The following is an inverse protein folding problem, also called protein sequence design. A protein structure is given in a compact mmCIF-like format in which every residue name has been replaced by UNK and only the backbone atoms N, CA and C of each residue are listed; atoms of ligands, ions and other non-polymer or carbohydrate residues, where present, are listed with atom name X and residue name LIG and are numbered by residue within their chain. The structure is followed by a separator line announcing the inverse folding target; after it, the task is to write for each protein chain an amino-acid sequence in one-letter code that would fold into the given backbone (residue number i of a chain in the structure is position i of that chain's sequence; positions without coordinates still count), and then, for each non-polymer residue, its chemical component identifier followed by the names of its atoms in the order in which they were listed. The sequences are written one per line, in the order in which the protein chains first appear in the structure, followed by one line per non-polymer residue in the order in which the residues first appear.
data_IF_120615968632
#
_entry.id   IF_120615968632
#
_cell.length_a   1.000
_cell.length_b   1.000
_cell.length_c   1.000
_cell.angle_alpha   90.00
_cell.angle_beta   90.00
_cell.angle_gamma   90.00
#
_symmetry.space_group_name_H-M   'P 1'
#
loop_
_entity.id
_entity.type
_entity.pdbx_description
1 polymer ?
#
# COMPACT_ATOMS: atom_id res chain seq x y z
N UNK A 1 -69.08 28.82 -18.94
CA UNK A 1 -68.07 27.62 -19.68
C UNK A 1 -67.15 27.59 -20.98
N UNK A 2 -66.02 28.60 -20.78
CA UNK A 2 -65.04 29.07 -21.81
C UNK A 2 -63.73 28.34 -21.58
N UNK A 3 -63.27 27.98 -20.31
CA UNK A 3 -61.81 27.31 -20.25
C UNK A 3 -61.86 26.37 -20.87
N UNK A 4 -62.40 24.94 -21.50
CA UNK A 4 -62.20 24.22 -22.20
C UNK A 4 -62.02 23.97 -23.22
N UNK A 5 -62.83 25.32 -23.86
CA UNK A 5 -62.30 25.34 -25.56
C UNK A 5 -60.69 26.07 -25.81
N UNK A 6 -60.16 27.05 -24.56
CA UNK A 6 -59.12 27.39 -24.89
C UNK A 6 -57.79 26.42 -24.66
N UNK A 7 -58.14 25.22 -24.05
CA UNK A 7 -56.90 24.59 -23.45
C UNK A 7 -56.68 23.53 -24.99
N UNK A 8 -57.62 23.09 -25.73
CA UNK A 8 -57.58 22.04 -26.99
C UNK A 8 -56.42 23.14 -28.25
N UNK A 9 -57.02 24.07 -27.76
CA UNK A 9 -56.39 25.03 -29.50
C UNK A 9 -54.79 25.30 -29.26
N UNK A 10 -54.11 25.29 -28.53
CA UNK A 10 -52.94 25.80 -28.16
C UNK A 10 -51.74 24.12 -27.66
N UNK A 11 -52.54 23.36 -27.47
CA UNK A 11 -51.09 22.22 -27.59
C UNK A 11 -51.06 21.60 -29.17
N UNK A 12 -52.23 21.86 -30.03
CA UNK A 12 -51.43 21.05 -31.67
C UNK A 12 -50.92 22.27 -32.01
N UNK A 13 -51.11 23.70 -31.98
CA UNK A 13 -50.39 24.54 -32.57
C UNK A 13 -48.77 24.74 -31.77
N UNK A 14 -48.88 24.46 -30.70
CA UNK A 14 -47.17 24.10 -29.64
C UNK A 14 -46.71 23.44 -30.08
N UNK A 15 -47.57 21.83 -30.56
CA UNK A 15 -46.63 20.69 -31.37
C UNK A 15 -46.47 21.01 -32.55
N UNK A 16 -47.41 21.97 -33.44
CA UNK A 16 -47.05 22.08 -34.31
C UNK A 16 -46.27 22.98 -34.52
N UNK A 17 -45.60 23.51 -33.63
CA UNK A 17 -43.75 24.55 -33.89
C UNK A 17 -43.00 23.74 -33.17
N UNK A 18 -43.04 23.16 -32.43
CA UNK A 18 -41.83 22.51 -32.17
C UNK A 18 -41.50 21.75 -33.51
N UNK A 19 -42.60 20.67 -34.10
CA UNK A 19 -42.22 20.08 -35.33
C UNK A 19 -41.55 20.68 -36.09
N UNK A 20 -41.18 21.75 -36.95
CA UNK A 20 -41.04 22.59 -37.18
C UNK A 20 -39.69 23.77 -37.42
N UNK A 21 -39.12 23.69 -36.25
CA UNK A 21 -38.37 24.70 -36.34
C UNK A 21 -36.59 24.08 -35.65
N UNK A 22 -36.93 22.87 -35.40
CA UNK A 22 -35.10 22.02 -35.26
C UNK A 22 -34.93 20.79 -35.44
N UNK A 23 -34.86 20.54 -36.77
CA UNK A 23 -35.22 19.46 -37.31
C UNK A 23 -33.06 19.02 -37.69
N UNK A 24 -32.55 20.37 -37.48
CA UNK A 24 -30.78 20.26 -37.91
C UNK A 24 -30.34 19.99 -36.86
N UNK A 25 -30.66 21.46 -36.21
CA UNK A 25 -29.50 21.48 -34.86
C UNK A 25 -29.63 21.05 -33.82
N UNK A 26 -30.98 20.47 -33.33
CA UNK A 26 -31.17 19.66 -32.11
C UNK A 26 -30.57 18.12 -32.12
N UNK A 27 -30.58 17.59 -33.62
CA UNK A 27 -30.53 16.17 -33.90
C UNK A 27 -28.97 16.10 -33.86
N UNK A 28 -27.78 16.79 -34.12
CA UNK A 28 -26.57 17.24 -34.41
C UNK A 28 -26.00 17.18 -32.68
N UNK A 29 -26.86 18.03 -31.72
CA UNK A 29 -26.46 18.11 -30.22
C UNK A 29 -26.47 17.09 -29.58
N UNK A 30 -27.79 16.31 -29.88
CA UNK A 30 -28.40 14.99 -29.09
C UNK A 30 -26.92 13.88 -29.72
N UNK A 31 -26.87 13.76 -30.66
CA UNK A 31 -25.92 12.83 -31.33
C UNK A 31 -24.39 13.15 -30.69
N UNK A 32 -24.34 14.31 -30.50
CA UNK A 32 -23.07 14.43 -29.72
C UNK A 32 -23.05 14.43 -28.55
N UNK A 33 -24.18 14.61 -27.47
CA UNK A 33 -24.23 14.34 -26.13
C UNK A 33 -24.14 12.73 -26.39
N UNK A 34 -25.07 12.19 -27.04
CA UNK A 34 -24.86 10.46 -26.89
C UNK A 34 -23.43 9.73 -27.00
N UNK A 35 -23.09 10.30 -28.44
CA UNK A 35 -21.26 10.25 -28.27
C UNK A 35 -20.42 10.28 -27.23
N UNK A 36 -21.04 11.46 -26.79
CA UNK A 36 -19.67 12.08 -25.58
C UNK A 36 -20.17 10.74 -24.38
N UNK A 37 -21.74 10.77 -24.22
CA UNK A 37 -21.96 9.41 -23.29
C UNK A 37 -21.42 8.23 -23.41
N UNK A 38 -21.46 7.64 -24.51
CA UNK A 38 -20.69 6.63 -24.88
C UNK A 38 -19.12 6.43 -25.03
N UNK A 39 -18.49 7.50 -25.27
CA UNK A 39 -17.14 7.69 -24.87
C UNK A 39 -16.42 7.75 -23.69
N UNK A 40 -17.73 8.26 -23.32
CA UNK A 40 -17.24 8.25 -20.94
C UNK A 40 -17.42 6.99 -20.86
N UNK A 41 -18.39 6.57 -20.94
CA UNK A 41 -18.99 5.11 -20.26
C UNK A 41 -17.69 4.28 -20.76
N UNK A 42 -17.47 3.51 -21.81
CA UNK A 42 -15.96 2.92 -22.18
C UNK A 42 -14.82 3.48 -21.51
N UNK A 43 -14.47 4.90 -21.98
CA UNK A 43 -13.28 5.38 -20.70
C UNK A 43 -13.81 4.71 -19.46
N UNK A 44 -14.60 5.06 -18.64
CA UNK A 44 -14.29 4.73 -17.70
C UNK A 44 -14.28 2.93 -17.41
N UNK A 45 -15.47 2.15 -18.51
CA UNK A 45 -15.36 1.09 -17.76
C UNK A 45 -13.71 0.46 -17.91
N UNK A 46 -13.07 0.77 -19.65
CA UNK A 46 -11.56 0.29 -19.57
C UNK A 46 -10.32 0.80 -18.04
N UNK A 47 -10.99 1.77 -17.72
CA UNK A 47 -10.20 2.35 -16.50
C UNK A 47 -10.43 1.85 -15.09
N UNK A 48 -11.80 1.08 -14.46
CA UNK A 48 -12.29 0.50 -14.11
C UNK A 48 -11.40 -1.30 -14.05
N UNK A 49 -11.63 -1.71 -15.26
CA UNK A 49 -10.87 -2.56 -16.00
C UNK A 49 -9.42 -2.48 -15.42
N UNK A 50 -8.37 -1.57 -15.57
CA UNK A 50 -7.51 -1.39 -15.36
C UNK A 50 -6.65 -1.57 -13.87
N UNK A 51 -7.38 -0.52 -13.49
CA UNK A 51 -7.95 -0.57 -11.68
C UNK A 51 -7.77 -1.26 -11.00
N UNK A 52 -8.63 -3.14 -11.51
CA UNK A 52 -9.20 -4.17 -11.15
C UNK A 52 -7.92 -4.97 -11.14
N UNK A 53 -7.49 -4.60 -12.75
CA UNK A 53 -5.74 -5.79 -12.94
C UNK A 53 -4.77 -4.89 -12.10
N UNK A 54 -4.22 -3.99 -11.94
CA UNK A 54 -3.44 -3.63 -10.96
C UNK A 54 -3.52 -3.90 -9.59
N UNK A 55 -4.85 -3.70 -8.78
CA UNK A 55 -4.76 -4.51 -7.43
C UNK A 55 -4.97 -5.98 -7.60
N UNK A 56 -5.22 -6.30 -8.83
CA UNK A 56 -5.13 -8.30 -8.37
C UNK A 56 -3.44 -8.20 -8.78
N UNK A 57 -2.34 -7.51 -9.09
CA UNK A 57 -1.54 -7.60 -9.51
C UNK A 57 -0.54 -7.64 -7.87
N UNK A 58 -0.71 -6.59 -8.02
CA UNK A 58 -0.38 -5.99 -6.08
C UNK A 58 -0.84 -7.06 -5.00
N UNK A 59 -1.94 -7.72 -5.00
CA UNK A 59 -2.24 -8.66 -4.24
C UNK A 59 -1.91 -10.02 -4.64
N UNK A 60 -1.33 -10.32 -5.63
CA UNK A 60 -0.94 -11.31 -6.09
C UNK A 60 0.42 -11.52 -5.90
N UNK A 61 1.31 -10.06 -5.93
CA UNK A 61 2.95 -10.32 -5.49
C UNK A 61 2.90 -11.16 -4.27
N UNK A 62 3.69 -12.35 -4.08
CA UNK A 62 4.68 -12.79 -3.32
C UNK A 62 5.49 -11.83 -2.18
N UNK A 63 4.96 -11.52 -1.23
CA UNK A 63 5.59 -10.49 -0.49
C UNK A 63 7.57 -10.78 -0.02
N UNK A 64 7.82 -11.91 -0.65
CA UNK A 64 8.97 -12.53 0.39
C UNK A 64 9.21 -12.79 1.08
N UNK A 65 8.26 -13.02 2.23
CA UNK A 65 7.99 -13.47 3.85
C UNK A 65 6.87 -14.07 3.52
N UNK A 66 6.48 -14.68 4.67
CA UNK A 66 5.26 -15.55 5.05
C UNK A 66 4.67 -15.25 6.36
N UNK A 67 3.65 -14.45 6.77
CA UNK A 67 3.19 -14.09 7.98
C UNK A 67 2.28 -15.12 8.36
N UNK A 68 1.86 -15.86 8.14
CA UNK A 68 0.89 -16.83 8.47
C UNK A 68 1.12 -17.20 9.72
N UNK A 69 0.23 -16.92 10.96
CA UNK A 69 0.70 -17.34 12.33
C UNK A 69 1.78 -16.23 13.07
N UNK A 70 2.09 -15.49 12.39
CA UNK A 70 2.73 -14.37 13.10
C UNK A 70 1.62 -13.55 13.53
N UNK A 71 2.51 -13.34 14.79
CA UNK A 71 1.71 -12.79 16.20
C UNK A 71 2.80 -10.80 16.18
N UNK A 72 2.62 -10.11 16.00
CA UNK A 72 3.06 -8.64 16.22
C UNK A 72 2.83 -7.71 17.28
N UNK A 73 3.77 -7.68 17.75
CA UNK A 73 3.11 -6.19 19.14
C UNK A 73 4.29 -4.84 19.10
N UNK A 74 3.32 -3.82 19.22
CA UNK A 74 4.92 -3.00 19.10
C UNK A 74 4.92 -2.63 20.61
N UNK A 75 6.39 -2.42 21.08
CA UNK A 75 6.71 -2.22 22.16
C UNK A 75 7.23 -0.69 22.02
N UNK A 76 6.45 0.29 23.08
CA UNK A 76 7.43 1.52 23.10
C UNK A 76 8.48 1.54 24.28
N UNK A 77 9.80 2.44 24.83
CA UNK A 77 10.26 2.44 25.97
C UNK A 77 10.29 3.69 26.09
N UNK A 78 9.90 4.80 27.72
CA UNK A 78 10.01 5.87 27.57
C UNK A 78 11.28 6.03 27.77
N UNK A 79 11.60 6.82 26.98
CA UNK A 79 12.78 7.58 26.89
C UNK A 79 13.64 8.12 28.12
N UNK A 80 12.64 8.60 29.04
CA UNK A 80 13.22 8.64 30.54
C UNK A 80 14.02 7.73 31.45
N UNK A 81 13.60 6.25 31.47
CA UNK A 81 14.14 5.35 32.08
C UNK A 81 15.52 4.84 30.92
N UNK A 82 15.23 4.85 29.61
CA UNK A 82 15.90 3.83 29.13
C UNK A 82 16.77 4.98 28.18
N UNK A 83 17.36 5.39 28.59
CA UNK A 83 18.63 6.68 28.03
C UNK A 83 19.96 5.56 27.80
N UNK A 84 20.26 4.79 28.02
CA UNK A 84 21.40 3.59 27.93
C UNK A 84 21.30 2.64 26.79
N UNK A 85 21.82 2.41 26.09
CA UNK A 85 21.62 1.44 24.52
C UNK A 85 22.08 -0.05 25.49
N UNK A 86 22.71 -0.28 26.46
CA UNK A 86 22.98 -1.33 27.04
C UNK A 86 21.51 -2.31 28.07
N UNK A 87 20.41 -1.06 28.53
CA UNK A 87 19.46 -1.81 29.29
C UNK A 87 18.51 -1.32 28.23
N UNK A 88 18.60 -0.52 27.20
CA UNK A 88 17.46 -1.20 25.88
C UNK A 88 17.60 -2.59 25.56
N UNK A 89 19.24 -2.85 25.17
CA UNK A 89 18.92 -4.31 25.07
C UNK A 89 18.97 -5.56 26.04
N UNK A 90 19.14 -5.34 26.81
CA UNK A 90 18.80 -5.94 28.36
C UNK A 90 17.06 -6.36 28.35
N UNK A 91 16.54 -5.68 28.36
CA UNK A 91 14.98 -5.50 28.00
C UNK A 91 14.52 -5.75 26.81
N UNK A 92 14.86 -5.91 25.64
CA UNK A 92 14.82 -6.53 24.62
C UNK A 92 15.12 -8.03 24.49
N UNK A 93 16.71 -8.54 25.30
CA UNK A 93 16.82 -9.43 25.42
C UNK A 93 15.62 -10.42 26.13
N UNK A 94 15.62 -10.06 27.69
CA UNK A 94 14.21 -10.24 28.38
C UNK A 94 13.02 -10.82 27.76
N UNK A 95 12.90 -9.75 27.13
CA UNK A 95 11.15 -9.88 26.64
C UNK A 95 11.11 -10.82 25.39
N UNK A 96 12.51 -11.18 24.35
CA UNK A 96 12.41 -11.93 23.71
C UNK A 96 12.71 -13.85 24.51
N UNK A 97 13.25 -13.59 25.90
CA UNK A 97 13.29 -14.70 26.58
C UNK A 97 12.52 -15.21 27.05
N UNK A 98 11.63 -14.55 27.90
CA UNK A 98 10.01 -14.62 27.67
C UNK A 98 9.16 -15.18 26.75
N UNK A 99 8.93 -14.48 25.95
CA UNK A 99 7.98 -14.74 24.48
C UNK A 99 8.13 -16.31 24.09
N UNK A 100 9.40 -16.55 24.12
CA UNK A 100 10.25 -17.80 23.65
C UNK A 100 9.38 -19.01 24.77
N UNK A 101 9.36 -18.74 25.97
CA UNK A 101 9.26 -19.65 27.06
C UNK A 101 7.41 -19.54 26.81
N UNK A 102 6.72 -19.14 25.96
CA UNK A 102 5.48 -19.19 26.38
C UNK A 102 5.25 -20.06 25.38
N UNK A 103 4.11 -21.52 26.22
CA UNK A 103 3.96 -22.68 25.03
C UNK A 103 3.27 -22.27 23.86
N UNK A 104 3.67 -22.76 22.74
CA UNK A 104 3.37 -22.30 21.50
C UNK A 104 4.25 -21.34 21.09
N UNK A 105 4.46 -20.65 21.38
CA UNK A 105 5.60 -19.76 20.80
C UNK A 105 6.48 -20.51 20.36
N UNK A 106 6.95 -20.35 18.82
CA UNK A 106 7.91 -21.55 17.95
C UNK A 106 9.28 -20.60 17.72
N UNK A 107 8.97 -18.97 17.70
CA UNK A 107 10.32 -18.08 17.77
C UNK A 107 9.80 -17.15 18.18
N UNK A 108 10.35 -16.14 18.26
CA UNK A 108 10.29 -14.27 18.60
C UNK A 108 12.01 -13.70 17.65
N UNK A 109 11.70 -12.56 17.27
CA UNK A 109 12.48 -11.71 16.72
C UNK A 109 12.09 -10.55 17.03
N UNK A 110 12.44 -9.32 17.16
CA UNK A 110 12.51 -7.50 16.70
C UNK A 110 12.55 -7.64 15.49
N UNK A 111 12.16 -6.21 15.27
CA UNK A 111 11.96 -5.61 14.20
C UNK A 111 11.69 -3.87 14.51
N UNK A 112 12.64 -3.21 14.27
CA UNK A 112 12.00 -1.43 14.21
C UNK A 112 10.88 -0.86 13.61
N UNK A 113 10.03 -1.87 12.24
CA UNK A 113 9.29 -1.41 11.81
C UNK A 113 9.52 -2.78 10.91
N UNK A 114 7.36 -2.95 11.19
CA UNK A 114 7.39 -4.00 10.35
C UNK A 114 6.98 -3.91 8.83
N UNK A 115 7.09 -5.15 7.67
CA UNK A 115 7.32 -5.03 6.38
C UNK A 115 5.60 -4.15 6.57
N UNK A 116 5.17 -3.24 5.43
CA UNK A 116 4.28 -2.58 4.99
C UNK A 116 3.35 -1.61 6.18
N UNK A 117 4.22 -0.93 7.12
CA UNK A 117 3.29 -0.34 7.96
C UNK A 117 4.09 1.05 7.55
N UNK A 118 4.38 1.45 6.32
CA UNK A 118 4.48 2.81 5.60
C UNK A 118 5.58 3.00 6.98
N UNK A 119 6.20 3.32 7.75
CA UNK A 119 7.01 3.61 8.28
C UNK A 119 8.94 2.95 8.28
N UNK A 120 9.37 4.03 6.77
CA UNK A 120 10.74 3.52 6.41
C UNK A 120 11.86 4.55 6.69
N UNK A 121 12.86 4.04 7.05
CA UNK A 121 14.19 4.65 7.37
C UNK A 121 14.87 4.52 6.37
N UNK A 122 15.46 5.20 5.09
CA UNK A 122 16.12 5.47 3.80
C UNK A 122 17.48 6.13 4.59
N UNK A 123 18.47 6.04 3.69
CA UNK A 123 19.62 6.40 3.59
C UNK A 123 20.38 6.13 2.48
N UNK A 124 21.66 6.98 2.34
CA UNK A 124 22.60 6.38 1.44
C UNK A 124 23.22 4.94 1.62
N UNK A 125 23.37 4.38 0.18
CA UNK A 125 24.14 3.22 0.26
C UNK A 125 25.60 2.71 -0.38
N UNK A 126 25.84 2.79 0.83
CA UNK A 126 27.99 3.10 0.54
C UNK A 126 28.01 1.67 -0.05
N UNK A 127 28.68 1.80 -1.63
CA UNK A 127 29.28 0.52 -2.13
C UNK A 127 30.95 1.17 -2.74
N UNK A 128 31.61 0.61 -3.44
CA UNK A 128 33.04 0.65 -3.68
C UNK A 128 32.76 1.11 -4.82
N UNK A 129 31.73 1.48 -5.51
CA UNK A 129 31.66 2.27 -6.28
C UNK A 129 30.92 4.21 -6.30
N UNK A 130 30.61 4.07 -4.93
CA UNK A 130 29.84 4.95 -4.62
C UNK A 130 30.11 5.08 -2.99
N UNK A 131 31.16 5.80 -2.78
CA UNK A 131 31.67 5.46 -1.21
C UNK A 131 31.01 6.46 -0.67
N UNK A 132 30.25 7.79 -0.80
CA UNK A 132 29.98 8.63 -0.48
C UNK A 132 28.11 8.19 -0.33
N UNK A 133 27.54 6.95 -1.13
CA UNK A 133 26.06 6.44 -0.99
C UNK A 133 25.31 7.88 -1.46
N UNK A 134 25.80 8.82 -2.77
CA UNK A 134 25.13 9.78 -3.16
C UNK A 134 23.97 9.21 -4.43
N UNK A 135 24.05 8.14 -4.54
CA UNK A 135 23.81 7.95 -6.53
C UNK A 135 22.53 6.42 -5.89
N UNK A 136 22.57 5.94 -4.85
CA UNK A 136 21.25 5.19 -4.73
C UNK A 136 21.25 4.73 -2.76
N UNK A 137 19.87 5.62 -2.87
CA UNK A 137 19.55 5.30 -2.01
C UNK A 137 18.32 3.91 -1.43
N UNK A 138 18.45 3.54 -0.57
CA UNK A 138 17.69 2.20 0.20
C UNK A 138 17.34 2.26 1.74
N UNK A 139 16.11 1.37 1.74
CA UNK A 139 15.30 1.23 2.92
C UNK A 139 16.33 0.47 3.71
N UNK A 140 16.63 0.22 5.39
CA UNK A 140 17.16 -0.32 6.02
C UNK A 140 16.38 -0.79 7.05
N UNK A 141 16.09 -2.07 7.52
CA UNK A 141 15.38 -2.02 9.00
C UNK A 141 16.31 -2.95 9.90
N UNK A 142 16.26 -2.40 11.49
CA UNK A 142 17.10 -3.33 12.72
C UNK A 142 16.38 -4.21 12.89
N UNK A 143 16.93 -5.65 12.97
CA UNK A 143 16.28 -6.40 12.96
C UNK A 143 17.06 -7.39 14.00
N UNK A 144 16.40 -8.36 15.02
CA UNK A 144 17.28 -9.15 16.17
C UNK A 144 17.51 -10.18 14.87
N UNK A 145 18.47 -11.42 15.34
CA UNK A 145 18.67 -12.51 15.23
C UNK A 145 17.59 -13.83 15.45
N UNK A 146 17.26 -14.58 14.39
CA UNK A 146 16.29 -15.33 14.39
C UNK A 146 15.24 -14.11 13.20
N UNK A 147 14.98 -13.23 13.04
CA UNK A 147 14.06 -12.53 11.98
C UNK A 147 13.36 -13.02 11.00
N UNK A 148 14.60 -13.45 9.76
CA UNK A 148 14.62 -14.57 8.83
C UNK A 148 13.86 -15.74 8.93
N UNK A 149 13.93 -16.18 9.93
CA UNK A 149 13.43 -17.55 10.12
C UNK A 149 12.01 -17.26 10.70
N UNK A 150 11.67 -16.43 11.95
CA UNK A 150 10.40 -16.22 12.24
C UNK A 150 9.53 -15.40 11.14
N UNK A 151 9.84 -15.00 9.63
CA UNK A 151 8.90 -14.51 9.06
C UNK A 151 8.83 -15.65 7.71
N UNK A 152 9.74 -16.54 7.80
CA UNK A 152 10.08 -17.65 6.82
C UNK A 152 10.89 -16.72 5.30
N UNK A 153 11.88 -16.02 5.39
CA UNK A 153 12.26 -15.50 4.42
C UNK A 153 13.69 -16.49 4.12
N UNK A 154 12.98 -16.86 3.09
CA UNK A 154 14.39 -18.14 2.44
C UNK A 154 15.42 -17.21 2.16
N UNK A 155 16.50 -17.97 2.83
CA UNK A 155 18.29 -16.91 2.62
C UNK A 155 18.53 -17.68 0.90
N UNK A 156 18.83 -16.65 0.40
CA UNK A 156 18.92 -17.02 -0.98
C UNK A 156 20.69 -17.28 -1.69
N UNK A 157 21.28 -16.81 -0.48
CA UNK A 157 23.02 -16.46 -0.61
C UNK A 157 23.86 -15.94 0.49
N UNK A 158 24.65 -16.23 1.58
CA UNK A 158 25.39 -15.90 2.26
C UNK A 158 24.85 -16.07 3.82
N UNK A 159 24.60 -15.58 5.02
CA UNK A 159 24.39 -16.10 5.99
C UNK A 159 23.11 -14.75 6.71
N UNK A 160 22.74 -15.65 7.72
CA UNK A 160 22.11 -14.71 8.41
C UNK A 160 22.29 -13.86 9.78
N UNK A 161 21.70 -13.17 10.08
CA UNK A 161 22.77 -12.81 11.58
C UNK A 161 22.58 -13.44 12.90
N UNK A 162 23.93 -13.35 13.62
CA UNK A 162 23.71 -14.63 14.73
C UNK A 162 24.45 -13.66 16.05
N UNK A 163 24.54 -14.64 17.18
CA UNK A 163 24.80 -14.26 18.27
C UNK A 163 25.87 -13.45 17.91
N UNK A 164 27.26 -14.09 17.51
CA UNK A 164 28.60 -13.64 17.43
C UNK A 164 28.50 -12.54 16.23
N UNK A 165 27.16 -11.70 16.14
CA UNK A 165 27.58 -10.39 15.33
C UNK A 165 27.13 -9.30 16.56
N UNK A 166 27.68 -8.78 17.19
CA UNK A 166 27.92 -7.82 17.97
C UNK A 166 28.92 -6.81 17.79
N UNK A 167 29.14 -5.49 19.06
CA UNK A 167 29.33 -4.57 18.37
C UNK A 167 31.27 -5.00 18.25
N UNK A 168 31.95 -5.54 18.39
CA UNK A 168 33.17 -6.08 18.63
C UNK A 168 33.41 -6.62 17.23
N UNK A 169 32.27 -6.99 16.76
CA UNK A 169 32.50 -7.94 15.67
C UNK A 169 32.73 -7.56 14.05
N UNK A 170 33.17 -7.27 13.14
CA UNK A 170 33.26 -6.79 11.51
C UNK A 170 31.81 -6.40 11.15
N UNK A 171 31.56 -5.27 10.73
CA UNK A 171 30.48 -4.96 10.47
C UNK A 171 29.98 -5.62 8.78
N UNK A 172 29.00 -6.21 9.50
CA UNK A 172 28.27 -6.73 7.94
C UNK A 172 26.67 -6.90 7.69
N UNK A 173 26.51 -6.57 6.24
CA UNK A 173 25.07 -6.43 5.84
C UNK A 173 24.23 -7.46 5.35
#
# INVERSE_FOLDING_TARGET
LPAWQASRADLRGSLARAGRGTTGDGSRARRVLVMAEVALAVALTVGAGLLIRSLQTLLSGTPGFDSSNVATVAVSLPESQYTDGVRVVGYFDQLLAGIRAVPGARQASLINSVPYDGNQIGGGIVTDADPQGTGKGGYYRLTSDGYFETMRIPLLRGRTFGPNDGPASPQVA
#
